data_IF_999108851911
#
_entry.id   IF_999108851911
#
_cell.length_a   1.000
_cell.length_b   1.000
_cell.length_c   1.000
_cell.angle_alpha   90.00
_cell.angle_beta   90.00
_cell.angle_gamma   90.00
#
_symmetry.space_group_name_H-M   'P 1'
#
loop_
_entity.id
_entity.type
_entity.pdbx_description
1 polymer ?
#
# COMPACT_ATOMS: atom_id res chain seq x y z
N UNK A 1 -6.30 19.51 14.34
CA UNK A 1 -4.88 19.44 14.03
C UNK A 1 -4.44 17.87 13.42
N UNK A 2 -4.15 17.65 12.20
CA UNK A 2 -3.93 16.08 11.46
C UNK A 2 -2.42 16.34 12.08
N UNK A 3 -2.24 15.03 12.91
CA UNK A 3 -0.33 14.84 13.28
C UNK A 3 -0.08 13.88 11.77
N UNK A 4 0.74 15.04 11.47
CA UNK A 4 1.98 14.17 10.40
C UNK A 4 2.82 13.36 11.33
N UNK A 5 3.33 11.78 11.50
CA UNK A 5 4.27 11.27 12.03
C UNK A 5 5.37 11.01 10.50
N UNK A 6 6.97 10.41 10.68
CA UNK A 6 7.46 10.93 10.16
C UNK A 6 8.41 9.59 9.36
N UNK A 7 7.93 9.65 7.79
CA UNK A 7 9.08 8.82 7.25
C UNK A 7 9.34 10.22 5.86
N UNK A 8 10.68 10.11 6.03
CA UNK A 8 11.57 11.54 5.42
C UNK A 8 10.97 11.55 4.33
N UNK A 9 10.26 12.56 4.34
CA UNK A 9 9.93 13.80 3.36
C UNK A 9 9.88 15.21 3.90
N UNK A 10 11.09 16.01 4.50
CA UNK A 10 10.51 17.70 4.99
C UNK A 10 10.19 18.38 3.40
N UNK A 11 9.06 18.68 3.47
CA UNK A 11 8.22 19.61 2.54
C UNK A 11 7.36 19.07 1.63
N UNK A 12 6.33 19.25 1.92
CA UNK A 12 5.09 20.51 0.87
C UNK A 12 3.62 19.93 1.14
N UNK A 13 3.08 21.04 1.39
CA UNK A 13 1.55 21.29 1.56
C UNK A 13 0.49 20.40 0.44
N UNK A 14 0.93 19.61 -0.07
CA UNK A 14 0.47 19.10 -1.44
C UNK A 14 0.35 17.67 -1.78
N UNK A 15 1.49 17.09 -1.52
CA UNK A 15 1.49 15.98 -1.76
C UNK A 15 0.76 14.64 -0.14
N UNK A 16 -0.64 14.61 -0.64
CA UNK A 16 -0.77 13.38 0.56
C UNK A 16 -0.84 11.78 -0.40
N UNK A 17 0.49 11.39 -0.25
CA UNK A 17 0.83 9.99 -0.30
C UNK A 17 -0.09 9.04 0.38
N UNK A 18 -1.47 8.47 -0.43
CA UNK A 18 -2.44 7.63 0.28
C UNK A 18 -1.78 5.89 0.88
N UNK A 19 -1.22 6.41 2.17
CA UNK A 19 -0.50 5.21 3.00
C UNK A 19 -1.29 4.17 2.52
N UNK A 20 -0.61 3.01 2.23
CA UNK A 20 -1.05 1.55 1.89
C UNK A 20 -2.38 1.25 1.66
N UNK A 21 -2.76 0.89 0.37
CA UNK A 21 -3.63 0.08 0.25
C UNK A 21 -3.89 -1.47 0.36
N UNK A 22 -2.74 -2.14 1.01
CA UNK A 22 -2.58 -3.54 1.20
C UNK A 22 -3.74 -3.23 3.17
N UNK A 23 -3.93 -5.10 2.97
CA UNK A 23 -4.78 -5.09 3.99
C UNK A 23 -4.15 -5.51 5.53
N UNK A 24 -4.27 -4.51 5.78
CA UNK A 24 -3.87 -4.58 7.26
C UNK A 24 -5.17 -5.41 8.14
N UNK A 25 -4.58 -6.47 8.90
CA UNK A 25 -5.78 -7.26 9.59
C UNK A 25 -5.77 -7.03 10.96
N UNK A 26 -5.21 -5.81 11.56
CA UNK A 26 -5.01 -4.75 12.27
C UNK A 26 -6.28 -3.73 12.23
N UNK A 27 -7.07 -3.64 13.36
CA UNK A 27 -8.36 -2.48 12.71
C UNK A 27 -7.57 -1.30 12.44
N UNK A 28 -6.56 -1.03 12.10
CA UNK A 28 -5.64 0.76 12.17
C UNK A 28 -5.20 0.83 10.79
N UNK A 29 -6.05 0.06 9.91
CA UNK A 29 -5.81 1.30 8.23
C UNK A 29 -6.55 2.35 8.42
N UNK A 30 -5.45 3.33 8.30
CA UNK A 30 -6.31 4.75 7.82
C UNK A 30 -6.66 4.87 6.37
N UNK A 31 -6.91 3.83 5.59
CA UNK A 31 -7.08 4.48 4.33
C UNK A 31 -8.50 4.54 4.17
N UNK A 32 -9.84 3.83 5.02
CA UNK A 32 -11.03 4.89 5.22
C UNK A 32 -11.11 5.98 5.09
N UNK A 33 -10.27 6.69 6.15
CA UNK A 33 -10.32 7.68 6.24
C UNK A 33 -9.74 8.46 5.19
N UNK A 34 -8.31 8.15 4.45
CA UNK A 34 -7.63 8.95 3.71
C UNK A 34 -9.08 9.08 2.26
N UNK A 35 -9.87 7.96 2.28
CA UNK A 35 -10.57 7.67 1.03
C UNK A 35 -11.46 8.89 1.12
N UNK A 36 -12.19 8.92 2.75
CA UNK A 36 -12.93 10.23 2.69
C UNK A 36 -12.07 11.52 2.33
N UNK A 37 -10.99 11.73 2.96
CA UNK A 37 -10.57 13.07 3.07
C UNK A 37 -10.33 13.25 1.63
N UNK A 38 -10.06 12.26 0.64
CA UNK A 38 -9.84 12.38 -1.15
C UNK A 38 -11.04 13.15 -1.56
N UNK A 39 -11.84 12.28 -1.36
CA UNK A 39 -13.53 12.28 -2.00
C UNK A 39 -13.65 13.73 -1.44
N UNK A 40 -13.40 14.14 -0.34
CA UNK A 40 -13.72 16.07 0.11
C UNK A 40 -12.96 16.96 -0.23
N UNK A 41 -12.03 16.32 -1.13
CA UNK A 41 -10.85 17.50 -1.55
C UNK A 41 -10.67 17.16 -3.15
N UNK A 42 -11.41 16.93 -3.60
CA UNK A 42 -10.66 16.43 -5.29
C UNK A 42 -9.92 17.34 -6.08
N UNK A 43 -9.18 18.83 -5.24
CA UNK A 43 -7.98 19.47 -6.04
C UNK A 43 -6.48 18.84 -5.09
N UNK A 44 -6.46 17.87 -3.89
CA UNK A 44 -5.32 17.40 -3.26
C UNK A 44 -4.74 16.57 -4.04
N UNK A 45 -3.70 16.30 -4.12
CA UNK A 45 -3.05 15.65 -4.92
C UNK A 45 -2.47 14.15 -4.40
N UNK A 46 -2.92 13.44 -4.74
CA UNK A 46 -3.21 12.22 -3.77
C UNK A 46 -2.49 11.10 -4.98
N UNK A 47 -1.18 10.75 -3.89
CA UNK A 47 -0.44 9.48 -4.34
C UNK A 47 -0.99 7.96 -3.83
N UNK A 48 -0.44 6.82 -4.77
CA UNK A 48 -0.53 5.33 -3.86
C UNK A 48 0.52 5.19 -3.84
N UNK A 49 1.46 4.51 -2.26
CA UNK A 49 2.23 3.93 -2.27
C UNK A 49 2.15 2.21 -2.07
N UNK A 50 2.68 1.87 -3.51
CA UNK A 50 2.08 0.37 -3.68
C UNK A 50 3.11 -0.59 -2.28
N UNK A 51 2.57 -1.32 -2.01
CA UNK A 51 3.39 -2.27 -0.81
C UNK A 51 3.33 -3.73 -1.12
N UNK A 52 4.49 -4.42 -1.22
CA UNK A 52 4.88 -5.60 -1.86
C UNK A 52 5.36 -6.41 -0.26
N UNK A 53 5.69 -5.83 0.47
CA UNK A 53 6.79 -6.39 1.96
C UNK A 53 6.01 -5.50 3.49
N UNK A 54 6.26 -6.21 4.07
CA UNK A 54 5.78 -5.76 5.42
C UNK A 54 6.82 -6.69 6.40
N UNK A 55 7.61 -5.30 7.23
CA UNK A 55 8.94 -5.57 7.17
C UNK A 55 8.76 -5.20 9.44
N UNK A 56 7.98 -5.20 9.60
CA UNK A 56 7.69 -5.12 10.93
C UNK A 56 7.26 -6.15 11.64
N UNK A 57 7.51 -6.41 12.77
CA UNK A 57 7.29 -8.12 13.96
C UNK A 57 5.98 -8.05 13.97
N UNK A 58 5.60 -6.76 14.65
CA UNK A 58 4.10 -7.17 14.78
C UNK A 58 2.68 -6.46 14.55
N UNK A 59 3.56 -5.78 13.45
CA UNK A 59 2.34 -5.07 12.85
C UNK A 59 2.08 -5.37 10.97
N UNK A 60 1.30 -6.43 10.52
CA UNK A 60 1.62 -6.75 9.30
C UNK A 60 0.45 -6.77 8.96
N UNK A 61 0.26 -6.65 7.41
CA UNK A 61 -0.48 -7.00 6.81
C UNK A 61 -0.37 -7.21 5.36
N UNK A 62 -1.91 -8.02 4.67
CA UNK A 62 -1.45 -8.89 3.65
C UNK A 62 -1.54 -8.06 2.20
N UNK A 63 -1.65 -8.86 1.28
CA UNK A 63 -2.02 -8.24 0.20
C UNK A 63 -3.55 -7.71 -0.13
N UNK A 64 -3.57 -7.11 -1.16
CA UNK A 64 -5.00 -6.73 -1.60
C UNK A 64 -5.85 -7.53 -2.74
N UNK A 65 -4.97 -8.37 -3.15
CA UNK A 65 -5.24 -9.51 -3.97
C UNK A 65 -5.58 -10.49 -3.25
N UNK A 66 -6.03 -11.26 -4.32
CA UNK A 66 -6.50 -13.07 -3.49
C UNK A 66 -4.77 -14.02 -3.03
N UNK A 67 -4.80 -14.63 -2.22
CA UNK A 67 -3.60 -15.09 -1.75
C UNK A 67 -3.15 -16.38 -2.83
N UNK A 68 -4.22 -16.99 -3.68
CA UNK A 68 -4.04 -18.32 -4.34
C UNK A 68 -3.85 -17.53 -5.58
N UNK A 69 -3.95 -15.88 -5.65
CA UNK A 69 -3.12 -15.57 -7.04
C UNK A 69 -1.38 -14.97 -6.70
N UNK A 70 -1.13 -14.70 -5.57
CA UNK A 70 0.42 -14.27 -5.59
C UNK A 70 1.24 -15.36 -3.92
N UNK A 71 1.15 -16.62 -4.16
CA UNK A 71 1.62 -17.05 -3.13
C UNK A 71 3.08 -17.17 -3.05
N UNK A 72 3.57 -16.67 -3.54
CA UNK A 72 4.74 -15.83 -3.65
C UNK A 72 5.36 -14.79 -3.12
N UNK A 73 4.29 -13.66 -2.72
CA UNK A 73 4.33 -12.59 -2.12
C UNK A 73 3.98 -12.69 -0.95
N UNK A 74 3.39 -14.14 -0.40
CA UNK A 74 2.83 -14.05 0.98
C UNK A 74 3.79 -14.90 1.94
N UNK A 75 3.64 -15.13 3.46
CA UNK A 75 3.92 -15.93 4.06
C UNK A 75 3.12 -17.22 4.46
N UNK A 76 3.15 -18.17 5.67
CA UNK A 76 2.28 -19.10 5.27
C UNK A 76 1.36 -18.62 6.21
N UNK A 77 1.31 -17.68 6.87
CA UNK A 77 -0.10 -16.77 7.80
C UNK A 77 -0.69 -15.81 6.93
N UNK A 78 -0.43 -15.81 5.44
CA UNK A 78 -1.24 -14.99 4.41
C UNK A 78 -0.75 -13.25 4.79
N UNK A 79 0.32 -13.26 5.52
CA UNK A 79 0.92 -11.50 5.31
C UNK A 79 1.90 -11.61 4.38
N UNK A 80 2.18 -10.54 3.53
CA UNK A 80 3.62 -10.17 2.73
C UNK A 80 4.80 -9.96 3.31
N UNK A 81 5.69 -10.73 3.04
CA UNK A 81 7.08 -10.87 3.25
C UNK A 81 7.37 -10.38 3.71
N UNK A 82 8.36 -9.95 4.65
CA UNK A 82 8.65 -9.37 5.66
C UNK A 82 10.11 -8.70 4.41
N UNK A 83 10.51 -9.23 3.81
CA UNK A 83 11.91 -8.46 3.05
C UNK A 83 12.03 -8.93 1.75
N UNK A 84 12.85 -7.33 0.71
CA UNK A 84 12.71 -7.32 -0.57
C UNK A 84 13.56 -9.04 -0.83
N UNK A 85 14.81 -9.21 -0.11
CA UNK A 85 15.28 -10.47 -0.38
C UNK A 85 14.01 -11.60 -0.85
N UNK A 86 13.37 -11.86 0.25
CA UNK A 86 12.22 -12.48 0.34
C UNK A 86 11.32 -12.83 -0.98
N UNK A 87 11.12 -11.30 -1.01
CA UNK A 87 10.06 -10.84 -2.50
C UNK A 87 10.72 -11.67 -3.98
N UNK A 88 11.98 -11.23 -4.26
CA UNK A 88 12.84 -12.03 -5.51
C UNK A 88 13.06 -13.28 -5.44
N UNK A 89 12.47 -13.65 -4.19
CA UNK A 89 13.42 -15.25 -3.64
C UNK A 89 11.97 -16.19 -4.47
N UNK A 90 10.72 -15.96 -3.68
CA UNK A 90 9.60 -16.31 -3.82
C UNK A 90 8.80 -16.19 -4.59
N UNK A 91 8.44 -14.50 -5.22
CA UNK A 91 7.45 -13.79 -6.08
C UNK A 91 8.15 -13.90 -7.51
N UNK A 92 7.14 -13.79 -8.22
CA UNK A 92 7.29 -13.30 -9.51
C UNK A 92 7.04 -11.82 -10.27
N UNK A 93 7.34 -11.56 -10.72
CA UNK A 93 7.04 -9.98 -11.32
C UNK A 93 5.51 -9.77 -12.21
N UNK A 94 5.01 -10.92 -12.34
CA UNK A 94 3.47 -11.39 -12.78
C UNK A 94 2.52 -11.12 -11.40
N UNK A 95 2.61 -11.53 -10.70
CA UNK A 95 2.48 -12.04 -8.59
C UNK A 95 2.55 -10.23 -8.39
N UNK A 96 3.29 -9.83 -8.60
CA UNK A 96 3.69 -8.00 -8.22
C UNK A 96 2.72 -7.37 -8.95
N UNK A 97 2.58 -7.62 -10.20
CA UNK A 97 2.09 -6.51 -10.84
C UNK A 97 0.03 -7.15 -10.67
N UNK A 98 0.28 -8.48 -10.50
CA UNK A 98 -1.38 -8.59 -9.92
C UNK A 98 -2.01 -7.92 -8.68
N UNK A 99 -1.01 -8.40 -7.40
CA UNK A 99 -1.17 -6.97 -5.99
C UNK A 99 -1.08 -5.42 -6.68
N UNK A 100 -0.10 -5.15 -7.54
CA UNK A 100 -0.11 -3.36 -7.84
C UNK A 100 -1.40 -3.31 -8.41
N UNK A 101 -2.00 -3.69 -9.36
CA UNK A 101 -3.34 -3.41 -9.93
C UNK A 101 -4.28 -3.39 -9.15
N UNK A 102 -4.33 -4.76 -8.00
CA UNK A 102 -5.30 -5.04 -6.94
C UNK A 102 -5.70 -3.49 -6.18
N UNK A 103 -4.42 -3.18 -5.70
CA UNK A 103 -3.89 -2.00 -4.99
C UNK A 103 -4.56 -0.77 -5.42
N UNK A 104 -4.48 -0.73 -7.13
CA UNK A 104 -4.57 0.55 -7.70
C UNK A 104 -6.29 0.50 -7.62
N UNK A 105 -6.79 -0.58 -7.89
CA UNK A 105 -8.72 -0.31 -8.53
C UNK A 105 -8.86 -0.06 -6.99
N UNK A 106 -8.15 -0.87 -5.64
CA UNK A 106 -9.20 -0.61 -4.65
C UNK A 106 -9.38 1.26 -4.18
N UNK A 107 -7.80 2.11 -4.58
CA UNK A 107 -7.57 3.36 -4.65
C UNK A 107 -8.91 4.48 -5.60
N UNK A 108 -8.93 3.59 -6.26
CA UNK A 108 -10.15 4.08 -7.79
C UNK A 108 -11.02 3.56 -7.10
N UNK A 109 -11.97 2.58 -6.28
CA UNK A 109 -12.87 1.70 -5.92
C UNK A 109 -13.39 3.04 -4.95
N UNK A 110 -12.49 3.46 -3.86
CA UNK A 110 -12.48 3.84 -2.94
C UNK A 110 -12.86 5.86 -3.17
N UNK A 111 -12.76 6.09 -4.48
CA UNK A 111 -13.02 7.64 -5.09
C UNK A 111 -11.90 8.27 -5.10
N UNK A 112 -10.31 7.88 -4.59
CA UNK A 112 -9.63 8.70 -4.95
C UNK A 112 -9.08 8.34 -6.23
N UNK A 113 -8.91 9.81 -6.71
CA UNK A 113 -7.94 10.36 -8.13
C UNK A 113 -6.61 10.13 -7.46
N UNK A 114 -6.34 9.00 -8.32
CA UNK A 114 -4.47 8.74 -8.44
C UNK A 114 -3.63 9.24 -9.02
N UNK A 115 -3.02 10.40 -8.79
CA UNK A 115 -1.96 10.86 -9.86
C UNK A 115 -0.61 11.10 -9.89
N UNK A 116 0.11 9.78 -8.73
CA UNK A 116 1.14 9.25 -8.91
C UNK A 116 1.29 8.25 -8.16
N UNK A 117 2.53 7.28 -8.90
CA UNK A 117 2.69 5.79 -7.66
C UNK A 117 4.05 5.98 -7.47
N UNK A 118 4.40 5.47 -6.30
CA UNK A 118 5.85 5.29 -5.50
C UNK A 118 5.51 3.54 -5.08
N UNK A 119 6.83 3.16 -5.13
CA UNK A 119 6.49 1.49 -3.99
C UNK A 119 7.62 1.52 -2.70
N UNK A 120 7.00 0.99 -1.72
CA UNK A 120 7.20 0.77 -0.53
C UNK A 120 8.86 -0.12 -0.56
N UNK A 121 10.23 0.33 0.09
CA UNK A 121 11.52 0.10 0.07
C UNK A 121 11.66 -0.25 -1.51
N UNK A 122 11.04 0.43 -2.62
CA UNK A 122 11.71 0.12 -3.83
C UNK A 122 11.55 -1.55 -4.17
N UNK A 123 10.21 -1.94 -4.30
CA UNK A 123 10.03 -3.26 -4.32
C UNK A 123 9.05 -3.35 -5.47
N UNK A 124 8.95 -3.92 -6.77
CA UNK A 124 8.35 -3.61 -7.36
C UNK A 124 8.91 -4.62 -8.70
#
# INVERSE_FOLDING_TARGET
MPMMWPCHTKRMPRLLTVWRTVRSRAEASWFPEIARYAREHPEADFGLHLTHTSEWRRYKWGPVSDTEAVPGLVDSLGYLRRGIESIYKYATPAQAKIEARAQIEQALRAGIDVTHLDSHMGTL
#
